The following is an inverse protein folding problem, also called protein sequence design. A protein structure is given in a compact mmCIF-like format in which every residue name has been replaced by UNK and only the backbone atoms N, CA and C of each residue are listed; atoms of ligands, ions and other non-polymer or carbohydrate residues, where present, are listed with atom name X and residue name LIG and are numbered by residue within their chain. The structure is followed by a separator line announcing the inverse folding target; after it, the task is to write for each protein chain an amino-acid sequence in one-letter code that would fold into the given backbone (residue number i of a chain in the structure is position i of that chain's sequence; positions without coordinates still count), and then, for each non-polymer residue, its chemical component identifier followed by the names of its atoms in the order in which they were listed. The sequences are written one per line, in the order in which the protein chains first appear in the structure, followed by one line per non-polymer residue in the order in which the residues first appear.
data_IF_138094304158
#
_entry.id   IF_138094304158
#
_cell.length_a   1.000
_cell.length_b   1.000
_cell.length_c   1.000
_cell.angle_alpha   90.00
_cell.angle_beta   90.00
_cell.angle_gamma   90.00
#
_symmetry.space_group_name_H-M   'P 1'
#
loop_
_entity.id
_entity.type
_entity.pdbx_description
1 polymer ?
#
# COMPACT_ATOMS: atom_id res chain seq x y z
N UNK A 1 -0.94 17.80 4.79
CA UNK A 1 -1.16 16.16 5.40
C UNK A 1 -0.31 16.17 6.75
N UNK A 2 0.41 16.39 6.92
CA UNK A 2 0.58 16.42 8.38
C UNK A 2 -0.06 16.88 9.45
N UNK A 3 -0.73 17.81 9.20
CA UNK A 3 -2.08 18.52 10.50
C UNK A 3 -3.29 18.09 10.40
N UNK A 4 -3.40 17.05 9.01
CA UNK A 4 -4.48 16.21 9.19
C UNK A 4 -4.38 14.95 9.93
N UNK A 5 -3.08 14.45 10.04
CA UNK A 5 -2.96 12.68 9.92
C UNK A 5 -2.70 13.41 11.90
N UNK A 6 -2.25 14.32 12.31
CA UNK A 6 -2.07 14.60 13.29
C UNK A 6 -3.57 14.78 14.55
N UNK A 7 -4.42 15.45 13.74
CA UNK A 7 -5.55 15.81 14.39
C UNK A 7 -6.29 14.39 15.08
N UNK A 8 -6.88 14.87 16.24
CA UNK A 8 -7.75 13.85 17.05
C UNK A 8 -8.89 13.21 16.06
N UNK A 9 -9.83 14.72 15.55
CA UNK A 9 -10.41 13.56 14.60
C UNK A 9 -10.03 12.73 13.62
N UNK A 10 -8.99 12.72 12.79
CA UNK A 10 -8.44 11.79 12.23
C UNK A 10 -8.16 10.43 12.78
N UNK A 11 -7.51 10.79 13.87
CA UNK A 11 -6.64 9.41 14.87
C UNK A 11 -8.07 8.49 14.94
N UNK A 12 -9.13 8.81 15.91
CA UNK A 12 -10.50 8.68 16.52
C UNK A 12 -11.33 8.82 15.49
N UNK A 13 -11.42 8.89 14.06
CA UNK A 13 -12.54 8.98 13.11
C UNK A 13 -12.74 7.29 12.84
N UNK A 14 -13.75 6.78 13.64
CA UNK A 14 -14.27 5.44 13.07
C UNK A 14 -15.23 5.99 12.19
N UNK A 15 -14.87 5.14 10.93
CA UNK A 15 -15.77 5.38 9.83
C UNK A 15 -17.17 5.84 10.35
N UNK A 16 -17.72 7.11 9.57
CA UNK A 16 -19.31 7.15 9.71
C UNK A 16 -19.87 6.17 9.19
N UNK A 17 -20.94 5.24 10.23
CA UNK A 17 -21.45 3.89 10.54
C UNK A 17 -20.29 2.52 9.96
N UNK A 18 -20.67 1.80 8.96
CA UNK A 18 -19.75 0.77 8.66
C UNK A 18 -18.18 1.07 7.66
N UNK A 19 -18.18 2.35 7.07
CA UNK A 19 -16.95 2.89 6.39
C UNK A 19 -15.36 2.65 7.13
N UNK A 20 -14.88 2.17 5.94
CA UNK A 20 -13.52 1.87 6.54
C UNK A 20 -12.49 3.01 6.20
N UNK A 21 -11.89 3.52 7.67
CA UNK A 21 -11.32 4.79 7.52
C UNK A 21 -9.84 5.01 6.71
N UNK A 22 -10.06 4.58 5.11
CA UNK A 22 -8.93 4.47 4.35
C UNK A 22 -8.82 5.87 3.14
N UNK A 23 -7.51 6.13 3.34
CA UNK A 23 -7.08 7.48 2.83
C UNK A 23 -6.44 6.98 1.39
N UNK A 24 -6.43 7.91 0.68
CA UNK A 24 -5.20 7.65 -0.53
C UNK A 24 -4.86 8.97 -0.52
N UNK A 25 -3.38 9.61 -0.54
CA UNK A 25 -2.77 10.20 -0.76
C UNK A 25 -2.21 10.02 -2.27
N UNK A 26 -2.72 10.79 -3.47
CA UNK A 26 -2.41 10.56 -5.04
C UNK A 26 -1.12 11.61 -5.28
N UNK A 27 -0.22 11.48 -5.91
CA UNK A 27 0.79 12.24 -6.31
C UNK A 27 1.35 12.19 -7.45
N UNK A 28 2.09 13.03 -8.18
CA UNK A 28 2.64 13.03 -9.61
C UNK A 28 4.08 11.61 -9.18
N UNK A 29 4.06 10.62 -10.30
CA UNK A 29 4.95 10.43 -10.03
C UNK A 29 6.55 10.87 -9.82
N UNK A 30 6.55 12.07 -10.89
CA UNK A 30 7.63 12.51 -11.17
C UNK A 30 8.18 12.93 -9.59
N UNK A 31 7.77 12.81 -8.36
CA UNK A 31 7.59 13.15 -7.37
C UNK A 31 7.65 11.97 -6.24
N UNK A 32 7.82 10.75 -6.68
CA UNK A 32 8.03 9.98 -6.01
C UNK A 32 9.15 9.67 -4.94
N UNK A 33 10.48 10.39 -5.38
CA UNK A 33 11.56 10.72 -4.60
C UNK A 33 10.90 11.79 -3.37
N UNK A 34 10.89 13.07 -3.73
CA UNK A 34 10.23 14.05 -2.59
C UNK A 34 8.84 13.49 -1.86
N UNK A 35 8.28 12.24 -2.03
CA UNK A 35 7.13 11.71 -1.15
C UNK A 35 7.98 10.16 -0.61
N UNK A 36 9.20 9.90 -0.93
CA UNK A 36 9.94 8.99 -0.23
C UNK A 36 10.67 10.12 1.08
N UNK A 37 10.79 10.54 0.73
CA UNK A 37 11.88 11.77 1.97
C UNK A 37 10.61 12.33 2.90
N UNK A 38 9.42 12.25 2.27
CA UNK A 38 8.21 12.94 3.37
C UNK A 38 7.33 11.99 4.61
N UNK A 39 7.73 10.41 3.12
CA UNK A 39 7.62 9.17 4.00
C UNK A 39 8.43 9.07 5.79
N UNK A 40 9.36 8.79 4.60
CA UNK A 40 10.70 8.89 6.00
C UNK A 40 10.84 9.99 7.49
N UNK A 41 10.28 10.96 6.84
CA UNK A 41 10.26 12.51 7.87
C UNK A 41 8.56 11.73 8.72
N UNK A 42 8.02 11.50 7.73
CA UNK A 42 6.77 10.89 9.29
C UNK A 42 6.81 10.13 10.21
N UNK A 43 7.54 8.95 9.12
CA UNK A 43 8.09 7.68 10.27
C UNK A 43 8.66 7.95 11.14
N UNK A 44 9.38 9.02 11.08
CA UNK A 44 11.14 9.55 12.46
C UNK A 44 9.81 10.60 12.62
N UNK A 45 8.98 10.80 12.96
CA UNK A 45 7.86 11.44 13.88
C UNK A 45 7.92 11.23 15.24
N UNK A 46 8.33 11.41 16.52
CA UNK A 46 7.93 10.39 17.50
C UNK A 46 6.37 10.78 17.83
N UNK A 47 5.62 11.81 17.49
CA UNK A 47 4.28 12.81 18.09
C UNK A 47 3.37 12.07 17.33
N UNK A 48 3.75 11.16 15.95
CA UNK A 48 2.48 10.11 15.45
C UNK A 48 3.19 8.81 16.06
N UNK A 49 2.20 7.98 16.23
CA UNK A 49 1.56 6.40 16.49
C UNK A 49 1.64 5.96 14.55
N UNK A 50 2.50 6.43 13.74
CA UNK A 50 2.24 5.84 12.41
C UNK A 50 3.51 5.09 11.86
N UNK A 51 3.07 3.71 11.49
CA UNK A 51 3.93 2.67 10.92
C UNK A 51 4.05 2.45 9.09
N UNK A 52 4.82 3.06 8.85
CA UNK A 52 5.16 2.17 6.88
C UNK A 52 4.80 0.53 6.82
N UNK A 53 4.06 0.49 6.25
CA UNK A 53 4.60 -0.54 5.27
C UNK A 53 4.93 -0.85 3.95
N UNK A 54 6.12 -0.47 3.28
CA UNK A 54 6.58 -0.12 2.01
C UNK A 54 6.24 -2.04 1.01
N UNK A 55 5.17 -2.27 0.76
CA UNK A 55 4.85 -3.51 -0.18
C UNK A 55 5.90 -3.97 -0.91
N UNK A 56 7.06 -3.06 -1.47
CA UNK A 56 8.08 -3.80 -2.20
C UNK A 56 8.96 -4.32 -1.33
N UNK A 57 9.20 -3.93 0.01
CA UNK A 57 10.27 -4.34 0.99
C UNK A 57 9.49 -5.42 1.70
N UNK A 58 8.50 -5.61 1.62
CA UNK A 58 7.57 -7.09 2.52
C UNK A 58 7.78 -7.86 1.27
N UNK A 59 7.22 -7.78 -0.19
CA UNK A 59 7.68 -8.48 -0.56
C UNK A 59 8.91 -9.78 -0.80
N UNK A 60 9.94 -8.39 -0.36
CA UNK A 60 11.34 -8.93 -0.73
C UNK A 60 11.64 -10.12 0.13
N UNK A 61 11.20 -9.17 1.91
CA UNK A 61 11.11 -9.98 3.19
C UNK A 61 11.06 -11.65 3.26
N UNK A 62 9.82 -11.57 2.60
CA UNK A 62 9.02 -12.59 2.74
C UNK A 62 9.34 -13.48 1.78
N UNK A 63 9.74 -13.06 0.65
CA UNK A 63 10.83 -14.19 -1.00
C UNK A 63 11.76 -14.48 -0.16
N UNK A 64 12.68 -13.98 0.72
CA UNK A 64 13.77 -14.11 1.73
C UNK A 64 13.60 -14.99 2.45
N UNK A 65 12.81 -14.95 3.46
CA UNK A 65 12.16 -16.08 4.57
C UNK A 65 11.70 -16.86 3.86
N UNK A 66 11.75 -17.40 2.36
CA UNK A 66 10.99 -18.23 2.05
C UNK A 66 11.77 -19.47 0.80
N UNK A 67 12.90 -18.69 1.32
CA UNK A 67 14.43 -19.19 0.66
C UNK A 67 14.45 -18.84 -0.90
N UNK A 68 13.12 -18.06 -1.57
CA UNK A 68 13.07 -18.00 -3.02
C UNK A 68 13.58 -17.22 -3.47
N UNK A 69 14.29 -16.12 -2.94
CA UNK A 69 14.52 -15.08 -4.20
C UNK A 69 15.49 -15.30 -5.20
N UNK A 70 16.79 -16.12 -4.43
CA UNK A 70 17.64 -16.85 -5.28
C UNK A 70 17.24 -16.83 -6.63
N UNK A 71 15.96 -17.68 -6.67
CA UNK A 71 15.44 -18.61 -7.54
C UNK A 71 14.30 -17.67 -8.37
N UNK A 72 14.11 -16.52 -8.14
CA UNK A 72 13.53 -15.16 -8.77
C UNK A 72 14.77 -15.08 -9.65
N UNK A 73 15.42 -14.87 -9.03
CA UNK A 73 16.46 -14.06 -10.15
C UNK A 73 17.51 -15.20 -11.04
N UNK A 74 17.61 -16.08 -10.57
CA UNK A 74 17.36 -17.52 -11.79
C UNK A 74 16.43 -17.44 -12.93
N UNK A 75 15.25 -17.51 -12.43
CA UNK A 75 13.76 -17.22 -12.95
C UNK A 75 14.09 -16.00 -14.25
N UNK A 76 14.39 -15.49 -13.62
CA UNK A 76 14.12 -13.58 -14.32
C UNK A 76 15.34 -13.98 -15.36
N UNK A 77 16.76 -14.61 -15.16
CA UNK A 77 17.47 -14.70 -16.18
C UNK A 77 17.42 -15.25 -17.33
N UNK A 78 16.25 -16.88 -17.08
CA UNK A 78 15.78 -18.00 -18.05
C UNK A 78 14.43 -18.13 -18.62
N UNK A 79 13.73 -17.44 -17.97
CA UNK A 79 12.30 -17.53 -18.38
C UNK A 79 11.54 -16.08 -18.15
N UNK A 80 12.28 -15.04 -17.93
CA UNK A 80 12.06 -13.57 -18.48
C UNK A 80 11.03 -13.27 -17.06
N UNK A 81 10.96 -11.83 -17.32
CA UNK A 81 10.17 -10.82 -15.87
C UNK A 81 8.71 -11.34 -16.10
N UNK A 82 7.62 -11.59 -17.15
CA UNK A 82 6.35 -12.34 -16.85
C UNK A 82 6.24 -13.73 -15.95
N UNK A 83 7.58 -14.49 -16.46
CA UNK A 83 7.35 -15.31 -15.90
C UNK A 83 7.31 -15.33 -14.22
N UNK A 84 8.17 -14.35 -13.87
CA UNK A 84 8.75 -14.14 -12.55
C UNK A 84 7.10 -13.52 -11.97
N UNK A 85 7.06 -12.31 -12.41
CA UNK A 85 5.77 -12.07 -11.78
C UNK A 85 4.73 -12.62 -11.34
N UNK A 86 4.52 -13.75 -12.59
CA UNK A 86 3.34 -14.44 -12.37
C UNK A 86 3.64 -15.42 -11.13
N UNK A 87 4.83 -16.18 -11.01
CA UNK A 87 5.22 -17.04 -10.14
C UNK A 87 4.98 -16.39 -8.61
N UNK A 88 5.86 -15.08 -8.52
CA UNK A 88 6.04 -14.14 -7.18
C UNK A 88 4.69 -14.07 -6.86
N UNK A 89 3.37 -13.35 -7.54
CA UNK A 89 1.81 -13.44 -7.31
C UNK A 89 1.59 -15.27 -6.71
N UNK A 90 1.86 -15.97 -7.48
CA UNK A 90 1.10 -17.44 -6.76
C UNK A 90 2.11 -17.79 -5.92
N UNK A 91 3.09 -17.66 -5.01
CA UNK A 91 3.87 -17.82 -3.75
C UNK A 91 3.66 -16.84 -3.42
N UNK A 92 3.08 -15.98 -3.11
CA UNK A 92 2.67 -14.63 -2.36
C UNK A 92 1.24 -14.39 -2.22
N UNK A 93 0.66 -15.43 -2.89
CA UNK A 93 -1.03 -15.75 -3.10
C UNK A 93 -1.49 -14.65 -2.77
N UNK A 94 -1.51 -13.65 -4.19
CA UNK A 94 -1.88 -12.09 -3.47
C UNK A 94 -3.31 -12.34 -4.34
N UNK A 95 -4.17 -11.80 -3.97
CA UNK A 95 -5.78 -11.48 -4.19
C UNK A 95 -6.18 -12.91 -3.61
N UNK A 96 -5.42 -14.08 -2.89
CA UNK A 96 -6.58 -15.13 -2.75
C UNK A 96 -6.47 -14.91 -0.91
N UNK A 97 -7.52 -15.84 -0.15
CA UNK A 97 -7.52 -16.01 0.97
C UNK A 97 -6.37 -16.55 1.94
N UNK A 98 -5.49 -16.37 1.14
CA UNK A 98 -3.87 -16.72 1.75
C UNK A 98 -2.52 -15.94 1.64
N UNK A 99 -3.06 -14.37 1.37
CA UNK A 99 -1.97 -13.27 0.93
C UNK A 99 -1.04 -13.03 2.06
N UNK A 100 -0.01 -13.63 1.58
CA UNK A 100 1.10 -13.95 2.88
C UNK A 100 1.04 -12.09 3.12
N UNK A 101 1.08 -10.83 2.04
CA UNK A 101 1.35 -9.43 2.47
C UNK A 101 0.54 -9.44 2.95
N UNK A 102 -0.92 -9.27 3.16
CA UNK A 102 -2.05 -9.22 4.32
C UNK A 102 -1.60 -9.92 5.50
N UNK A 103 -0.84 -11.05 5.49
CA UNK A 103 -0.56 -11.24 6.73
C UNK A 103 0.53 -10.82 7.67
N UNK A 104 1.44 -10.71 6.72
CA UNK A 104 2.53 -9.77 7.14
C UNK A 104 2.06 -8.77 7.70
N UNK A 105 1.04 -7.63 6.97
CA UNK A 105 1.14 -6.46 7.60
C UNK A 105 -0.19 -6.59 8.99
N UNK A 106 -1.12 -7.78 8.83
CA UNK A 106 -2.20 -8.09 9.87
C UNK A 106 -0.85 -8.17 11.23
N UNK A 107 -0.10 -9.08 11.02
CA UNK A 107 0.74 -9.33 12.28
C UNK A 107 1.58 -8.40 12.99
N UNK A 108 1.81 -7.52 11.93
CA UNK A 108 2.76 -6.34 12.37
C UNK A 108 1.88 -5.09 12.54
N UNK A 109 0.83 -4.75 13.06
CA UNK A 109 0.15 -3.60 13.43
C UNK A 109 -0.41 -3.55 14.68
N UNK A 110 0.02 -2.57 15.15
CA UNK A 110 -0.68 -2.12 16.84
C UNK A 110 -2.18 -1.49 16.52
N UNK A 111 -2.32 -1.33 18.14
CA UNK A 111 -3.66 -0.92 18.09
C UNK A 111 -3.58 0.67 18.85
N UNK A 112 -4.42 1.65 17.64
CA UNK A 112 -4.48 2.91 17.13
C UNK A 112 -3.00 3.41 16.65
N UNK A 113 -2.49 2.46 16.03
CA UNK A 113 -1.59 2.96 14.57
C UNK A 113 -1.84 3.49 13.78
N UNK A 114 -1.53 4.68 12.91
CA UNK A 114 -2.09 4.84 11.95
C UNK A 114 -0.93 3.97 10.79
N UNK A 115 -1.70 3.57 9.64
CA UNK A 115 -1.04 2.38 8.65
C UNK A 115 -0.94 2.84 7.50
N UNK A 116 0.41 3.46 7.60
CA UNK A 116 1.08 4.07 6.05
C UNK A 116 1.36 2.91 4.60
N UNK A 117 1.10 2.79 3.46
CA UNK A 117 0.92 1.64 2.68
C UNK A 117 1.75 3.00 1.49
N UNK A 118 2.97 2.31 1.00
CA UNK A 118 3.98 2.75 0.29
C UNK A 118 4.36 1.72 -0.70
N UNK A 119 4.67 1.93 -1.76
CA UNK A 119 5.57 0.84 -2.36
C UNK A 119 5.12 0.73 -3.49
N UNK A 120 3.71 1.65 -4.02
CA UNK A 120 2.81 0.17 -4.63
C UNK A 120 3.53 0.27 -6.60
N UNK A 121 3.89 1.70 -6.54
CA UNK A 121 4.63 1.84 -7.73
C UNK A 121 5.29 0.56 -8.41
N UNK A 122 6.55 0.81 -7.42
CA UNK A 122 7.57 -0.57 -7.39
C UNK A 122 6.50 -1.72 -7.60
N UNK A 123 5.75 -1.94 -6.85
CA UNK A 123 5.55 -3.27 -7.52
C UNK A 123 4.62 -3.84 -8.05
N UNK A 124 4.41 -2.95 -9.36
CA UNK A 124 3.36 -2.92 -10.58
C UNK A 124 4.85 -3.44 -11.44
N UNK A 125 3.96 -5.06 -12.04
CA UNK A 125 2.59 -5.65 -12.25
C UNK A 125 1.83 -6.26 -11.39
N UNK A 126 2.80 -6.65 -10.36
CA UNK A 126 2.50 -7.75 -9.28
C UNK A 126 1.48 -7.47 -8.08
N UNK A 127 1.62 -6.36 -8.00
CA UNK A 127 0.74 -5.63 -7.01
C UNK A 127 -0.10 -4.63 -7.39
N UNK A 128 -1.61 -4.55 -7.19
CA UNK A 128 -2.23 -3.22 -7.61
C UNK A 128 -3.20 -2.69 -6.69
N UNK A 129 -3.31 -1.03 -6.81
CA UNK A 129 -3.36 -0.42 -5.50
C UNK A 129 -5.02 -0.77 -4.94
N UNK A 130 -5.97 -1.15 -5.57
CA UNK A 130 -7.30 -1.32 -5.10
C UNK A 130 -7.28 -2.78 -4.73
N UNK A 131 -6.29 -4.08 -5.02
CA UNK A 131 -6.41 -5.18 -4.55
C UNK A 131 -5.85 -4.94 -3.26
N UNK A 132 -4.94 -4.41 -2.97
CA UNK A 132 -4.02 -3.89 -1.55
C UNK A 132 -4.90 -3.21 -0.23
N UNK A 133 -6.29 -2.54 -0.44
CA UNK A 133 -6.82 -1.92 0.06
C UNK A 133 -8.12 -3.08 -0.04
N UNK A 134 -8.68 -3.41 -0.92
CA UNK A 134 -9.55 -4.49 -0.85
C UNK A 134 -9.22 -5.73 0.23
N UNK A 135 -7.61 -6.02 -0.04
CA UNK A 135 -7.12 -7.31 1.18
C UNK A 135 -7.30 -7.01 2.24
N UNK A 136 -6.81 -5.57 2.60
CA UNK A 136 -6.59 -4.80 3.94
C UNK A 136 -7.62 -4.51 4.46
N UNK A 137 -9.06 -4.11 3.86
CA UNK A 137 -10.61 -3.98 4.31
C UNK A 137 -10.61 -4.61 5.38
N UNK A 138 -10.65 -5.98 5.47
CA UNK A 138 -11.12 -7.42 6.28
C UNK A 138 -10.63 -7.53 7.25
N UNK A 139 -9.25 -6.88 7.39
CA UNK A 139 -8.23 -7.03 8.54
C UNK A 139 -7.66 -5.52 9.08
N UNK A 140 -7.61 -4.56 8.73
CA UNK A 140 -7.87 -2.97 9.17
C UNK A 140 -8.94 -2.65 9.17
N UNK A 141 -9.55 -2.93 10.79
CA UNK A 141 -11.09 -2.13 10.63
C UNK A 141 -11.05 -0.98 11.67
N UNK A 142 -9.93 -0.89 12.52
CA UNK A 142 -9.51 0.18 13.98
C UNK A 142 -8.59 1.30 13.53
N UNK A 143 -7.87 0.73 12.59
CA UNK A 143 -6.73 2.10 12.38
C UNK A 143 -6.74 2.83 11.26
N UNK A 144 -6.70 3.93 10.98
CA UNK A 144 -6.76 4.81 9.95
C UNK A 144 -5.44 4.38 9.12
N UNK A 145 -5.63 4.25 7.53
CA UNK A 145 -4.86 3.86 6.39
C UNK A 145 -4.68 4.66 5.59
N UNK A 146 -3.42 5.15 5.15
CA UNK A 146 -3.05 5.91 4.32
C UNK A 146 -2.37 5.11 2.79
N UNK A 147 -2.87 5.55 1.96
CA UNK A 147 -2.14 4.73 0.77
C UNK A 147 -1.19 5.67 0.03
N UNK A 148 -0.18 5.67 -0.44
CA UNK A 148 0.74 6.75 -0.80
C UNK A 148 0.56 5.94 -2.29
N UNK A 149 0.20 6.50 -3.51
CA UNK A 149 -0.58 6.35 -4.81
C UNK A 149 0.00 7.19 -6.02
N UNK A 150 1.40 6.91 -6.13
CA UNK A 150 2.15 7.59 -7.78
C UNK A 150 0.99 7.42 -8.94
N UNK A 151 0.76 8.26 -9.04
CA UNK A 151 -0.70 8.86 -10.29
C UNK A 151 -1.72 9.39 -9.80
N UNK A 152 -3.06 9.06 -10.21
CA UNK A 152 -4.62 9.77 -9.93
C UNK A 152 -5.61 8.97 -9.01
N UNK A 153 -6.19 9.57 -8.25
CA UNK A 153 -7.48 9.02 -7.41
C UNK A 153 -8.24 9.90 -7.85
N UNK A 154 -9.36 9.86 -8.25
CA UNK A 154 -10.80 10.47 -8.22
C UNK A 154 -11.74 10.54 -7.42
N UNK A 155 -11.78 9.47 -6.67
CA UNK A 155 -12.76 9.07 -5.27
C UNK A 155 -12.84 7.80 -6.16
N UNK A 156 -13.16 7.40 -6.67
CA UNK A 156 -13.67 6.24 -7.64
C UNK A 156 -12.80 5.22 -7.92
N UNK A 157 -11.71 5.32 -8.89
CA UNK A 157 -11.03 4.95 -9.56
C UNK A 157 -9.65 5.47 -9.66
N UNK A 158 -8.46 4.42 -10.02
CA UNK A 158 -6.83 4.58 -9.92
C UNK A 158 -6.43 4.88 -11.27
N UNK A 159 -5.54 5.68 -11.21
CA UNK A 159 -4.78 5.57 -12.63
C UNK A 159 -3.07 5.93 -12.22
N UNK A 160 -2.47 4.11 -12.28
CA UNK A 160 -0.95 4.29 -11.76
C UNK A 160 -0.38 5.04 -13.09
N UNK A 161 0.52 5.91 -12.15
CA UNK A 161 1.70 6.64 -12.98
C UNK A 161 0.43 7.47 -14.17
N UNK A 162 -0.37 7.88 -13.68
CA UNK A 162 -1.25 8.79 -14.61
C UNK A 162 -1.90 8.17 -16.33
N UNK A 163 -1.18 6.85 -16.23
CA UNK A 163 -1.12 5.95 -17.56
C UNK A 163 -2.16 4.48 -17.61
N UNK A 164 -1.72 4.03 -16.21
CA UNK A 164 -2.79 3.22 -16.46
C UNK A 164 -3.77 2.86 -15.76
N UNK A 165 -5.26 3.11 -16.17
CA UNK A 165 -6.44 3.27 -15.83
C UNK A 165 -6.80 1.61 -15.08
N UNK A 166 -7.83 1.83 -13.86
CA UNK A 166 -7.76 0.82 -13.36
C UNK A 166 -9.76 0.78 -13.85
N UNK A 167 -10.14 0.00 -14.14
CA UNK A 167 -11.63 -0.38 -14.29
C UNK A 167 -12.40 -0.88 -12.57
N UNK A 168 -11.64 -1.34 -11.75
CA UNK A 168 -11.49 -1.47 -10.52
C UNK A 168 -12.79 -0.38 -9.58
N UNK A 169 -13.62 0.04 -9.15
CA UNK A 169 -14.24 0.36 -8.03
C UNK A 169 -13.28 0.49 -6.98
N UNK A 170 -13.00 1.58 -6.07
CA UNK A 170 -12.94 1.49 -4.76
C UNK A 170 -13.13 3.25 -3.90
N UNK A 171 -13.65 3.03 -2.73
CA UNK A 171 -14.16 3.90 -2.08
C UNK A 171 -13.39 4.16 -1.32
N UNK A 172 -12.38 5.14 -1.06
CA UNK A 172 -11.72 5.76 0.06
C UNK A 172 -11.64 7.32 0.27
N UNK A 173 -11.00 7.94 1.08
CA UNK A 173 -11.34 9.15 1.00
C UNK A 173 -9.67 9.48 0.50
N UNK A 174 -9.95 10.75 -0.44
CA UNK A 174 -9.04 11.42 -0.55
C UNK A 174 -8.27 12.62 0.11
N UNK A 175 -7.18 12.46 1.20
CA UNK A 175 -6.71 13.17 2.37
C UNK A 175 -6.41 14.98 1.99
N UNK A 176 -5.36 14.64 0.77
CA UNK A 176 -5.55 16.02 -0.12
C UNK A 176 -5.86 16.18 -1.33
N UNK A 177 -7.04 16.82 -1.54
CA UNK A 177 -7.40 17.15 -2.97
C UNK A 177 -5.99 18.03 -3.99
N UNK A 178 -5.96 17.58 -4.52
CA UNK A 178 -5.52 18.01 -5.77
C UNK A 178 -6.12 19.33 -6.56
N UNK A 179 -5.56 20.77 -6.20
CA UNK A 179 -6.16 21.42 -7.71
C UNK A 179 -5.98 21.72 -9.18
#
# INVERSE_FOLDING_TARGET
MHDIISSSTFINSRGLGNEVNFHVFDYEPENEYLVRDYVDYLVNKKELNLKEFNIYDIIIEILKEKGFLDKVFEYEKTKGTKYVNNIIVKTLGISSNSDLVVDYIKKNIEENQIVLISGIGTCWPIVRGHTVLNNLQSVITKNPLIMMYPGKYDGQSFSLFNQLASDNYYRAFQIVSRK
#
